data_IF_190996801399
#
_entry.id   IF_190996801399
#
_cell.length_a   1.000
_cell.length_b   1.000
_cell.length_c   1.000
_cell.angle_alpha   90.00
_cell.angle_beta   90.00
_cell.angle_gamma   90.00
#
_symmetry.space_group_name_H-M   'P 1'
#
loop_
_entity.id
_entity.type
_entity.pdbx_description
1 polymer ?
#
# COMPACT_ATOMS: atom_id res chain seq x y z
N UNK A 1 12.57 -10.61 -24.25
CA UNK A 1 11.85 -11.07 -22.89
C UNK A 1 12.39 -11.63 -21.98
N UNK A 2 13.53 -12.79 -22.03
CA UNK A 2 14.34 -12.85 -20.98
C UNK A 2 15.20 -11.66 -20.56
N UNK A 3 15.59 -11.59 -21.38
CA UNK A 3 16.86 -10.39 -21.39
C UNK A 3 16.68 -9.31 -20.62
N UNK A 4 15.39 -8.79 -20.77
CA UNK A 4 14.63 -7.60 -20.46
C UNK A 4 14.56 -7.85 -19.13
N UNK A 5 14.05 -9.00 -18.60
CA UNK A 5 13.99 -9.29 -17.26
C UNK A 5 15.32 -9.62 -16.27
N UNK A 6 16.67 -9.04 -16.88
CA UNK A 6 17.78 -10.16 -16.82
C UNK A 6 18.10 -10.85 -16.53
N UNK A 7 17.32 -12.26 -17.53
CA UNK A 7 17.79 -13.65 -17.45
C UNK A 7 18.36 -13.80 -18.67
N UNK A 8 19.89 -14.24 -18.63
CA UNK A 8 20.58 -14.55 -19.63
C UNK A 8 20.48 -15.95 -19.84
N UNK A 9 20.58 -16.52 -21.02
CA UNK A 9 20.43 -18.25 -21.27
C UNK A 9 19.20 -18.80 -21.81
N UNK A 10 19.64 -19.88 -22.59
CA UNK A 10 18.25 -20.48 -22.85
C UNK A 10 16.95 -20.70 -21.85
N UNK A 11 15.61 -20.66 -22.71
CA UNK A 11 14.65 -20.45 -21.76
C UNK A 11 14.66 -21.68 -21.35
N UNK A 12 14.01 -22.19 -20.46
CA UNK A 12 13.50 -23.19 -19.47
C UNK A 12 11.93 -23.74 -19.94
N UNK A 13 12.12 -25.26 -20.10
CA UNK A 13 10.75 -25.56 -20.61
C UNK A 13 9.59 -25.00 -19.55
N UNK A 14 9.76 -24.70 -18.43
CA UNK A 14 8.43 -24.24 -17.26
C UNK A 14 8.55 -22.81 -18.02
N UNK A 15 9.73 -22.40 -18.25
CA UNK A 15 9.81 -20.46 -18.88
C UNK A 15 9.04 -20.55 -20.10
N UNK A 16 9.05 -20.99 -20.92
CA UNK A 16 8.48 -21.66 -22.59
C UNK A 16 6.67 -21.92 -22.08
N UNK A 17 6.65 -22.40 -21.54
CA UNK A 17 5.10 -23.08 -21.00
C UNK A 17 4.26 -21.75 -20.66
N UNK A 18 5.04 -20.83 -19.80
CA UNK A 18 4.29 -19.65 -19.15
C UNK A 18 4.65 -18.27 -20.70
N UNK A 19 5.76 -18.66 -21.58
CA UNK A 19 5.42 -17.81 -22.46
C UNK A 19 4.28 -18.00 -23.34
N UNK A 20 4.16 -19.51 -23.75
CA UNK A 20 3.23 -20.02 -24.66
C UNK A 20 1.52 -19.36 -24.11
N UNK A 21 1.60 -19.37 -22.98
CA UNK A 21 0.42 -19.10 -22.25
C UNK A 21 0.21 -17.53 -22.39
N UNK A 22 1.17 -16.72 -21.82
CA UNK A 22 1.13 -15.47 -22.28
C UNK A 22 0.71 -14.53 -23.71
N UNK A 23 1.26 -15.45 -24.70
CA UNK A 23 0.87 -15.45 -26.27
C UNK A 23 -0.28 -15.56 -26.52
N UNK A 24 -1.13 -16.64 -25.97
CA UNK A 24 -2.30 -16.78 -25.90
C UNK A 24 -3.49 -15.68 -25.09
N UNK A 25 -2.90 -14.93 -24.50
CA UNK A 25 -3.59 -13.47 -23.87
C UNK A 25 -3.28 -12.70 -24.22
N UNK A 26 -2.36 -11.86 -25.14
CA UNK A 26 -2.18 -10.80 -25.20
C UNK A 26 -0.90 -11.13 -26.45
N UNK A 27 -0.86 -9.86 -27.43
CA UNK A 27 0.33 -9.58 -28.86
C UNK A 27 1.34 -9.14 -27.52
N UNK A 28 2.19 -9.44 -28.44
CA UNK A 28 4.34 -9.54 -28.32
C UNK A 28 4.45 -8.43 -27.40
N UNK A 29 4.21 -6.90 -28.13
CA UNK A 29 3.81 -5.91 -27.72
C UNK A 29 3.50 -5.43 -26.13
N UNK A 30 2.51 -6.20 -25.93
CA UNK A 30 1.86 -5.86 -24.58
C UNK A 30 2.84 -6.61 -23.66
N UNK A 31 3.15 -7.95 -23.97
CA UNK A 31 4.58 -9.09 -23.33
C UNK A 31 5.20 -8.18 -22.99
N UNK A 32 5.91 -7.36 -23.93
CA UNK A 32 7.06 -6.71 -23.95
C UNK A 32 7.35 -5.35 -22.60
N UNK A 33 6.21 -4.91 -22.74
CA UNK A 33 5.69 -3.99 -21.87
C UNK A 33 5.20 -4.15 -20.20
N UNK A 34 4.58 -5.05 -20.21
CA UNK A 34 4.89 -6.00 -18.79
C UNK A 34 6.11 -6.67 -18.46
N UNK A 35 6.64 -7.18 -19.40
CA UNK A 35 7.78 -7.29 -18.89
C UNK A 35 9.40 -6.38 -18.34
N UNK A 36 8.75 -4.85 -19.47
CA UNK A 36 10.02 -4.03 -18.91
C UNK A 36 9.10 -3.41 -17.10
N UNK A 37 7.43 -3.33 -16.76
CA UNK A 37 7.76 -3.25 -15.92
C UNK A 37 7.80 -4.17 -14.74
N UNK A 38 7.98 -5.12 -14.66
CA UNK A 38 8.46 -6.62 -14.15
C UNK A 38 10.36 -6.30 -14.13
N UNK A 39 10.63 -6.05 -15.18
CA UNK A 39 12.17 -6.07 -14.45
C UNK A 39 12.48 -4.27 -14.21
N UNK A 40 11.64 -3.34 -14.06
CA UNK A 40 12.51 -2.41 -13.48
C UNK A 40 11.97 -2.29 -12.24
N UNK A 41 11.08 -3.31 -11.49
CA UNK A 41 10.58 -3.62 -10.30
C UNK A 41 11.57 -5.03 -9.99
N UNK A 42 12.56 -5.54 -10.28
CA UNK A 42 13.11 -6.55 -10.38
C UNK A 42 12.80 -7.67 -9.54
N UNK A 43 11.23 -7.78 -10.30
CA UNK A 43 10.40 -8.77 -10.67
C UNK A 43 10.70 -10.49 -11.31
N UNK A 44 10.41 -11.11 -10.74
CA UNK A 44 10.32 -12.50 -11.40
C UNK A 44 9.99 -12.73 -12.40
N UNK A 45 10.24 -14.06 -13.86
CA UNK A 45 9.76 -14.18 -14.80
C UNK A 45 8.28 -14.49 -14.59
N UNK A 46 7.55 -15.36 -13.77
CA UNK A 46 6.35 -15.20 -13.69
C UNK A 46 5.14 -14.06 -13.15
N UNK A 47 6.10 -13.42 -12.35
CA UNK A 47 5.28 -11.85 -12.35
C UNK A 47 4.78 -11.21 -13.35
N UNK A 48 5.24 -11.72 -14.63
CA UNK A 48 4.96 -11.30 -15.51
C UNK A 48 3.10 -11.34 -16.64
N UNK A 49 3.39 -12.88 -15.91
CA UNK A 49 1.56 -13.51 -16.02
C UNK A 49 1.22 -13.03 -15.54
N UNK A 50 1.35 -12.84 -14.11
CA UNK A 50 0.23 -12.31 -13.62
C UNK A 50 -0.20 -10.86 -13.21
N UNK A 51 0.68 -10.10 -14.60
CA UNK A 51 0.53 -8.94 -14.55
C UNK A 51 -0.39 -8.56 -15.35
N UNK A 52 -0.18 -9.34 -16.68
CA UNK A 52 -1.18 -9.70 -17.24
C UNK A 52 -2.18 -10.17 -17.67
N UNK A 53 -2.36 -11.34 -16.48
CA UNK A 53 -3.72 -11.62 -16.09
C UNK A 53 -4.69 -10.39 -14.99
N UNK A 54 -4.08 -9.58 -14.41
CA UNK A 54 -4.51 -8.49 -13.82
C UNK A 54 -4.98 -7.40 -14.58
N UNK A 55 -4.41 -7.47 -15.91
CA UNK A 55 -4.88 -6.13 -16.78
C UNK A 55 -6.00 -7.05 -17.68
N UNK A 56 -5.84 -8.36 -17.96
CA UNK A 56 -7.29 -8.95 -18.98
C UNK A 56 -8.21 -8.78 -17.54
N UNK A 57 -8.00 -9.04 -16.32
CA UNK A 57 -9.56 -9.13 -15.05
C UNK A 57 -10.08 -8.17 -15.62
N UNK A 58 -8.81 -6.76 -15.77
CA UNK A 58 -9.56 -5.51 -15.86
C UNK A 58 -10.37 -4.94 -16.83
N UNK A 59 -10.14 -6.18 -17.82
CA UNK A 59 -10.40 -5.92 -19.59
C UNK A 59 -10.05 -4.74 -20.83
N UNK A 60 -8.37 -4.40 -20.04
CA UNK A 60 -7.80 -4.14 -21.08
C UNK A 60 -7.13 -4.77 -22.15
N UNK A 61 -7.55 -4.36 -23.21
CA UNK A 61 -7.66 -5.30 -24.56
C UNK A 61 -6.50 -4.74 -25.28
N UNK A 62 -5.89 -3.11 -25.42
CA UNK A 62 -5.38 -2.40 -26.31
C UNK A 62 -4.13 -2.08 -25.71
N UNK A 63 -2.95 -1.81 -26.70
CA UNK A 63 -1.92 -0.91 -25.67
C UNK A 63 -1.96 -0.03 -25.11
N UNK A 64 -2.46 0.78 -25.91
CA UNK A 64 -2.90 2.39 -25.29
C UNK A 64 -3.33 2.68 -23.78
N UNK A 65 -4.56 1.61 -24.06
CA UNK A 65 -5.02 1.45 -22.79
C UNK A 65 -4.52 1.39 -21.32
N UNK A 66 -3.64 0.27 -21.75
CA UNK A 66 -2.22 -0.14 -20.87
C UNK A 66 -1.16 0.61 -20.04
N UNK A 67 -0.96 1.27 -21.16
CA UNK A 67 0.16 2.21 -21.30
C UNK A 67 -0.32 3.41 -20.47
N UNK A 68 -1.70 4.14 -20.79
CA UNK A 68 -2.11 4.86 -19.99
C UNK A 68 -2.51 4.24 -18.81
N UNK A 69 -3.01 3.18 -17.97
CA UNK A 69 -2.85 2.82 -16.79
C UNK A 69 -1.40 2.40 -16.50
N UNK A 70 -0.55 2.08 -17.05
CA UNK A 70 1.33 2.43 -16.08
C UNK A 70 1.57 3.53 -16.34
N UNK A 71 1.47 4.78 -16.86
CA UNK A 71 1.60 6.18 -16.61
C UNK A 71 0.53 6.38 -15.19
N UNK A 72 -0.40 6.11 -15.25
CA UNK A 72 -1.32 6.90 -14.07
C UNK A 72 -0.52 6.13 -13.11
N UNK A 73 -0.37 4.94 -12.65
CA UNK A 73 0.24 4.16 -11.74
C UNK A 73 1.81 4.68 -11.45
N UNK A 74 2.53 4.85 -12.19
CA UNK A 74 3.69 5.50 -12.13
C UNK A 74 3.63 6.71 -11.45
N UNK A 75 2.60 7.69 -11.90
CA UNK A 75 2.44 9.29 -11.37
C UNK A 75 1.95 8.52 -9.92
N UNK A 76 1.11 7.48 -9.70
CA UNK A 76 0.47 7.55 -8.04
C UNK A 76 1.93 7.29 -7.09
N UNK A 77 2.70 6.39 -7.53
CA UNK A 77 3.84 6.23 -7.14
C UNK A 77 4.72 7.15 -7.02
N UNK A 78 4.90 7.84 -7.73
CA UNK A 78 5.68 9.41 -7.54
C UNK A 78 5.26 10.00 -6.72
N UNK A 79 3.90 10.29 -6.27
CA UNK A 79 3.24 11.45 -5.91
C UNK A 79 3.41 10.53 -4.03
N UNK A 80 2.97 9.90 -4.09
CA UNK A 80 3.58 8.78 -2.84
C UNK A 80 5.02 8.96 -2.31
N UNK A 81 5.87 8.73 -3.24
CA UNK A 81 7.38 8.95 -2.99
C UNK A 81 7.63 10.66 -2.17
N UNK A 82 7.12 11.69 -3.03
CA UNK A 82 6.76 12.91 -2.61
C UNK A 82 6.43 13.16 -0.84
N UNK A 83 5.76 12.26 -0.77
CA UNK A 83 4.47 12.48 0.46
C UNK A 83 5.48 11.95 1.38
N UNK A 84 6.10 10.36 1.44
CA UNK A 84 7.31 10.21 2.40
C UNK A 84 8.35 10.92 2.53
N UNK A 85 8.73 11.38 1.30
CA UNK A 85 9.66 12.14 1.60
C UNK A 85 9.50 14.08 2.41
N UNK A 86 8.10 14.26 2.70
CA UNK A 86 7.95 15.15 3.52
C UNK A 86 8.31 14.45 5.14
N UNK A 87 8.09 13.06 5.36
CA UNK A 87 8.21 12.56 6.91
C UNK A 87 9.14 11.79 6.77
N UNK A 88 10.58 12.36 6.64
CA UNK A 88 11.96 11.90 6.89
C UNK A 88 12.02 10.96 7.86
N UNK A 89 12.66 10.33 8.49
CA UNK A 89 12.75 9.32 9.55
C UNK A 89 11.64 8.74 10.82
N UNK A 90 10.39 8.95 9.81
CA UNK A 90 8.75 8.29 10.01
C UNK A 90 9.24 6.78 9.72
N UNK A 91 8.30 5.93 10.38
CA UNK A 91 7.80 4.55 9.81
C UNK A 91 6.63 4.54 9.20
N UNK A 92 6.56 5.55 7.62
CA UNK A 92 5.48 5.44 6.83
C UNK A 92 6.02 4.54 5.58
N UNK A 93 4.91 2.93 5.92
CA UNK A 93 5.24 2.19 4.73
C UNK A 93 4.27 2.55 3.87
N UNK A 94 4.85 3.14 2.67
CA UNK A 94 4.06 3.14 1.27
C UNK A 94 3.80 2.05 0.22
N UNK A 95 3.37 0.51 0.97
CA UNK A 95 3.09 -0.64 0.34
C UNK A 95 1.80 -0.15 -0.33
N UNK A 96 1.31 -1.46 -0.87
CA UNK A 96 -0.05 -1.22 -1.78
C UNK A 96 -1.46 -1.12 -0.98
N UNK A 97 -1.30 -1.25 0.21
CA UNK A 97 -2.32 -0.73 0.80
C UNK A 97 -2.27 0.43 1.26
N UNK A 98 -1.49 1.67 1.37
CA UNK A 98 -1.00 3.31 1.04
C UNK A 98 -1.52 3.43 -0.57
N UNK A 99 -1.47 2.71 -1.40
CA UNK A 99 -1.91 2.81 -3.10
C UNK A 99 -3.62 2.59 -3.05
N UNK A 100 -3.98 2.22 -2.05
CA UNK A 100 -5.21 1.94 -2.14
C UNK A 100 -6.09 2.80 -1.10
N UNK A 101 -5.11 3.35 -0.42
CA UNK A 101 -6.16 4.19 0.29
C UNK A 101 -5.86 5.74 -0.36
N UNK A 102 -4.60 5.89 -1.31
CA UNK A 102 -4.45 6.94 -2.25
C UNK A 102 -6.16 6.81 -3.43
N UNK A 103 -5.72 6.10 -3.72
CA UNK A 103 -7.38 5.22 -4.50
C UNK A 103 -8.57 5.94 -4.06
N UNK A 104 -8.70 5.63 -2.64
CA UNK A 104 -9.89 5.87 -2.10
C UNK A 104 -10.38 7.67 -1.82
N UNK A 105 -8.96 7.98 -1.67
CA UNK A 105 -9.10 9.33 -1.22
C UNK A 105 -9.08 10.49 -2.48
N UNK A 106 -8.67 9.55 -4.08
CA UNK A 106 -9.20 10.72 -5.25
C UNK A 106 -10.31 10.15 -5.88
N UNK A 107 -10.81 8.97 -5.79
CA UNK A 107 -11.96 8.47 -6.14
C UNK A 107 -13.29 8.14 -5.78
N UNK A 108 -13.09 7.99 -4.18
CA UNK A 108 -14.28 8.03 -3.55
C UNK A 108 -14.24 8.78 -2.89
N UNK A 109 -13.35 10.08 -2.22
CA UNK A 109 -13.64 11.07 -1.61
C UNK A 109 -13.26 12.08 -2.12
N UNK A 110 -12.69 11.99 -3.67
CA UNK A 110 -12.77 12.96 -4.77
C UNK A 110 -12.12 14.39 -4.44
N UNK A 111 -11.25 14.16 -3.52
CA UNK A 111 -9.91 14.61 -3.20
C UNK A 111 -9.16 15.19 -4.45
N UNK A 112 -8.32 16.81 -4.05
CA UNK A 112 -7.63 16.71 -5.28
C UNK A 112 -5.89 16.19 -4.16
N UNK A 113 -5.26 16.27 -5.04
CA UNK A 113 -4.00 15.53 -4.79
C UNK A 113 -2.92 17.01 -3.64
N UNK A 114 -3.22 18.26 -4.00
CA UNK A 114 -3.55 19.48 -3.27
C UNK A 114 -4.01 19.21 -2.06
N UNK A 115 -5.24 19.05 -2.15
CA UNK A 115 -5.82 18.23 -0.56
C UNK A 115 -5.34 17.23 0.41
N UNK A 116 -4.50 16.07 -0.80
CA UNK A 116 -4.06 15.07 0.31
C UNK A 116 -3.09 15.31 0.58
N UNK A 117 -1.76 16.68 -0.24
CA UNK A 117 -0.85 17.07 0.12
C UNK A 117 -0.70 18.13 1.55
N UNK A 118 -1.56 18.63 1.49
CA UNK A 118 -1.99 19.73 2.97
C UNK A 118 -2.52 17.89 4.08
N UNK A 119 -3.02 17.49 3.91
CA UNK A 119 -2.97 16.15 4.70
C UNK A 119 -1.91 15.91 5.59
N UNK A 120 -0.88 15.77 4.24
CA UNK A 120 0.61 15.11 4.61
C UNK A 120 1.04 15.93 5.33
N UNK A 121 0.62 17.30 5.09
CA UNK A 121 1.82 18.46 6.14
C UNK A 121 1.25 18.48 7.29
N UNK A 122 -0.20 18.60 7.77
CA UNK A 122 -0.76 18.24 8.65
C UNK A 122 -0.58 17.12 9.48
N UNK A 123 0.13 16.09 8.61
CA UNK A 123 0.60 14.13 9.86
C UNK A 123 2.13 14.66 9.97
N UNK A 124 2.86 15.73 9.82
CA UNK A 124 4.13 15.88 9.71
C UNK A 124 4.65 15.23 11.36
N UNK A 125 4.15 15.91 12.40
CA UNK A 125 4.73 15.20 13.60
C UNK A 125 3.50 14.02 14.01
N UNK A 126 2.55 13.43 13.59
CA UNK A 126 2.31 12.42 13.72
C UNK A 126 3.05 10.93 13.83
N UNK A 127 2.79 10.35 14.60
CA UNK A 127 3.63 8.74 14.94
C UNK A 127 3.48 7.93 13.71
N UNK A 128 1.99 8.02 13.16
CA UNK A 128 2.01 7.30 11.89
C UNK A 128 1.15 8.01 11.16
N UNK A 129 1.85 8.60 10.23
CA UNK A 129 1.38 9.53 9.76
C UNK A 129 0.27 9.21 8.36
N UNK A 130 0.60 8.10 7.80
CA UNK A 130 -1.04 7.51 6.59
C UNK A 130 -2.27 7.20 7.42
N UNK A 131 -1.60 6.78 8.91
CA UNK A 131 -3.40 6.76 9.50
C UNK A 131 -3.82 7.86 9.90
N UNK A 132 -3.44 8.91 10.55
CA UNK A 132 -3.60 10.24 10.63
C UNK A 132 -4.43 11.16 9.25
N UNK A 133 -3.45 10.86 7.97
CA UNK A 133 -4.18 11.74 6.81
C UNK A 133 -5.42 10.85 6.58
N UNK A 134 -5.56 9.56 7.03
CA UNK A 134 -6.55 8.97 6.22
C UNK A 134 -8.04 9.36 7.42
N UNK A 135 -7.88 9.38 8.58
CA UNK A 135 -8.67 9.99 9.45
C UNK A 135 -9.09 11.41 9.25
N UNK A 136 -8.13 12.20 8.75
CA UNK A 136 -7.74 13.63 8.92
C UNK A 136 -8.99 13.79 7.45
N UNK A 137 -8.97 12.97 6.18
CA UNK A 137 -9.39 13.27 5.03
C UNK A 137 -10.86 12.83 5.14
N UNK A 138 -11.11 11.92 6.27
CA UNK A 138 -12.47 11.19 6.12
C UNK A 138 -12.98 12.45 6.88
N UNK A 139 -12.83 13.12 8.03
CA UNK A 139 -13.32 14.05 8.63
C UNK A 139 -13.77 15.31 7.68
N UNK A 140 -12.61 15.86 6.83
CA UNK A 140 -12.76 16.69 5.76
C UNK A 140 -14.31 16.04 4.94
N UNK A 141 -14.42 14.62 4.16
CA UNK A 141 -15.24 14.31 3.66
C UNK A 141 -16.50 14.75 4.26
N UNK A 142 -16.56 14.42 5.61
CA UNK A 142 -17.99 14.20 6.23
C UNK A 142 -18.08 15.58 6.52
N UNK A 143 -17.35 16.47 6.89
CA UNK A 143 -17.60 18.04 6.73
C UNK A 143 -18.16 18.89 5.29
N UNK A 144 -17.46 17.72 4.53
CA UNK A 144 -18.11 18.55 2.76
C UNK A 144 -16.61 19.62 2.66
N UNK A 145 -15.70 19.81 3.52
CA UNK A 145 -14.35 20.07 3.20
C UNK A 145 -14.28 19.92 1.92
N UNK A 146 -13.51 20.32 0.49
CA UNK A 146 -13.23 19.90 -0.57
C UNK A 146 -12.50 21.13 -1.02
N UNK A 147 -11.99 21.86 -0.59
CA UNK A 147 -10.99 23.13 -0.65
C UNK A 147 -9.72 23.19 -0.15
N UNK A 148 -8.62 23.48 -0.80
CA UNK A 148 -7.07 23.97 0.58
C UNK A 148 -7.51 24.72 1.49
N UNK A 149 -7.97 25.93 1.22
CA UNK A 149 -8.74 27.07 1.98
C UNK A 149 -9.47 27.06 2.82
N UNK A 150 -10.47 26.09 2.47
CA UNK A 150 -11.46 25.46 3.67
C UNK A 150 -10.70 24.61 4.89
N UNK A 151 -9.72 24.23 4.14
CA UNK A 151 -8.90 22.79 4.89
C UNK A 151 -8.20 23.50 5.99
N UNK A 152 -7.48 24.63 5.26
CA UNK A 152 -6.28 25.45 6.37
C UNK A 152 -7.04 26.24 7.62
N UNK A 153 -8.66 26.67 6.76
CA UNK A 153 -9.35 27.50 7.96
C UNK A 153 -9.86 26.38 8.96
N UNK A 154 -10.64 25.46 8.54
CA UNK A 154 -10.57 24.60 9.48
C UNK A 154 -9.89 23.84 10.56
N UNK A 155 -8.27 23.99 10.26
CA UNK A 155 -7.07 22.94 11.39
C UNK A 155 -6.59 24.71 11.74
N UNK A 156 -6.61 26.07 11.44
CA UNK A 156 -6.22 26.81 12.36
C UNK A 156 -7.50 26.91 13.29
N UNK A 157 -8.83 26.84 13.29
CA UNK A 157 -10.05 27.28 14.05
C UNK A 157 -9.84 25.03 15.23
N UNK A 158 -9.21 24.26 15.11
CA UNK A 158 -9.72 23.25 15.47
C UNK A 158 -8.04 23.60 16.37
N UNK A 159 -7.01 24.25 15.97
CA UNK A 159 -5.36 24.18 16.62
C UNK A 159 -6.13 25.51 17.46
N UNK A 160 -6.80 26.42 17.04
CA UNK A 160 -7.03 27.53 18.19
C UNK A 160 -8.43 26.86 19.33
N UNK A 161 -8.93 26.02 18.78
CA UNK A 161 -9.96 25.35 20.01
C UNK A 161 -9.45 24.11 20.77
N UNK A 162 -8.25 23.46 20.86
CA UNK A 162 -7.20 23.20 21.32
C UNK A 162 -6.35 23.78 22.46
N UNK A 163 -6.18 24.96 22.01
CA UNK A 163 -5.29 25.69 22.78
C UNK A 163 -6.67 26.34 24.22
N UNK A 164 -7.76 25.92 23.40
CA UNK A 164 -8.98 26.45 24.95
C UNK A 164 -8.81 25.35 25.32
N UNK A 165 -8.72 24.15 25.48
CA UNK A 165 -8.87 22.68 26.14
C UNK A 165 -7.84 22.21 26.67
N UNK A 166 -6.82 22.96 26.71
CA UNK A 166 -5.58 22.11 27.87
C UNK A 166 -5.85 22.50 28.94
N UNK A 167 -6.93 21.45 29.44
CA UNK A 167 -7.49 21.52 31.16
C UNK A 167 -8.07 19.75 31.22
N UNK A 168 -8.16 19.19 30.25
CA UNK A 168 -8.86 17.90 30.27
C UNK A 168 -7.88 16.96 29.12
N UNK A 169 -7.07 16.18 29.50
CA UNK A 169 -6.14 15.02 28.51
C UNK A 169 -7.67 14.40 27.87
N UNK A 170 -7.41 14.00 26.20
CA UNK A 170 -8.22 13.85 25.59
C UNK A 170 -7.89 12.03 25.99
N UNK A 171 -8.68 11.06 26.57
CA UNK A 171 -7.88 9.58 26.33
C UNK A 171 -7.67 9.28 25.21
N UNK A 172 -6.58 8.69 25.05
CA UNK A 172 -5.98 8.02 23.84
C UNK A 172 -7.28 7.19 23.53
N UNK A 173 -8.28 6.99 23.05
CA UNK A 173 -8.89 5.68 22.48
C UNK A 173 -7.89 5.06 22.46
N UNK A 174 -8.10 3.61 23.77
CA UNK A 174 -7.22 3.10 24.06
C UNK A 174 -7.37 1.63 22.12
N UNK A 175 -6.89 1.81 21.68
CA UNK A 175 -6.48 0.67 20.36
C UNK A 175 -5.98 -0.72 21.38
N UNK A 176 -6.76 -1.25 22.15
CA UNK A 176 -6.66 -2.39 23.37
C UNK A 176 -5.27 -2.76 22.85
N UNK A 177 -4.19 -2.71 23.05
CA UNK A 177 -2.94 -3.54 22.78
C UNK A 177 -3.09 -4.54 23.12
N UNK A 178 -3.60 -5.74 21.90
CA UNK A 178 -3.89 -6.97 22.26
C UNK A 178 -2.24 -7.63 23.17
N UNK A 179 -2.24 -7.92 24.26
CA UNK A 179 -1.26 -8.08 25.10
C UNK A 179 -0.36 -9.55 24.52
N UNK A 180 0.02 -9.25 23.35
CA UNK A 180 1.23 -10.11 22.62
C UNK A 180 1.82 -10.98 23.87
N UNK A 181 2.57 -10.25 25.04
CA UNK A 181 2.87 -10.67 25.95
C UNK A 181 2.40 -12.00 26.54
N UNK A 182 1.34 -11.85 26.77
CA UNK A 182 0.02 -12.99 27.38
C UNK A 182 -0.03 -14.16 26.23
N UNK A 183 -0.37 -13.71 25.40
CA UNK A 183 -0.35 -15.21 24.44
C UNK A 183 1.22 -15.71 23.98
N UNK A 184 2.43 -15.17 23.91
CA UNK A 184 3.51 -15.99 23.90
C UNK A 184 4.06 -16.70 25.18
N UNK A 185 3.50 -16.02 26.31
CA UNK A 185 3.50 -16.80 27.49
C UNK A 185 2.80 -18.11 27.47
N UNK A 186 1.49 -18.10 26.96
CA UNK A 186 0.53 -19.13 27.38
C UNK A 186 1.42 -20.04 26.05
N UNK A 187 1.43 -19.60 24.77
CA UNK A 187 1.74 -20.36 24.20
C UNK A 187 3.10 -21.32 24.06
N UNK A 188 4.28 -20.52 25.11
CA UNK A 188 5.37 -21.34 25.56
C UNK A 188 5.30 -22.68 26.55
N UNK A 189 4.07 -21.73 27.43
CA UNK A 189 3.62 -22.75 28.51
C UNK A 189 2.54 -24.16 27.91
N UNK A 190 2.27 -24.05 26.68
CA UNK A 190 1.75 -24.84 26.08
C UNK A 190 2.89 -26.34 25.91
N UNK A 191 3.86 -25.83 24.89
CA UNK A 191 4.48 -26.00 24.43
C UNK A 191 4.99 -26.90 25.42
N UNK A 192 5.74 -26.39 26.75
CA UNK A 192 6.49 -27.20 27.61
C UNK A 192 5.82 -28.13 28.70
N UNK A 193 4.31 -27.70 28.79
CA UNK A 193 2.95 -28.88 29.05
C UNK A 193 3.45 -30.10 28.31
N UNK A 194 3.38 -29.87 26.69
CA UNK A 194 3.46 -30.89 25.74
C UNK A 194 4.64 -31.92 25.93
N UNK A 195 5.80 -32.03 26.50
CA UNK A 195 6.93 -32.35 26.38
C UNK A 195 6.92 -33.05 27.62
N UNK A 196 5.94 -32.86 28.82
CA UNK A 196 6.03 -34.15 29.96
C UNK A 196 5.13 -34.76 29.78
N UNK A 197 4.53 -35.12 29.09
CA UNK A 197 3.51 -36.54 28.44
C UNK A 197 4.04 -37.66 27.62
N UNK A 198 5.36 -37.60 27.27
CA UNK A 198 6.04 -38.68 25.86
C UNK A 198 6.68 -39.59 26.55
N UNK A 199 7.33 -39.80 28.07
CA UNK A 199 8.42 -40.62 28.47
C UNK A 199 7.55 -41.78 29.71
N UNK A 200 6.77 -42.72 29.72
CA UNK A 200 6.60 -43.39 30.14
C UNK A 200 5.46 -44.77 29.40
N UNK A 201 6.25 -45.65 28.76
CA UNK A 201 5.67 -46.78 28.64
C UNK A 201 6.85 -47.49 27.53
N UNK A 202 7.66 -48.61 27.96
CA UNK A 202 7.94 -49.62 27.92
C UNK A 202 9.06 -50.12 28.98
N UNK A 203 9.28 -51.27 30.30
CA UNK A 203 9.21 -52.09 30.06
C UNK A 203 8.38 -53.35 30.49
#
# INVERSE_FOLDING_TARGET
>A
MLKEIGQYGAATPAQQRLYDRMTEMFPQEIILLAAGECAAKQKKFDSVLKLLESWQERGFTDEEQIRNHIEAFHQKEEFLKKLRQKWAGQDADIGQKTLQLLEKWENSMGFSREMISLAADAAFEAKKPIAYMDRLLTDWSEKGIRTPEAAKQEQKTAGAGELRKTGKTVPAQQYSQRDYKGEQEDAMRRMLSGVRNGGESHA
#
